data_IF_826353902105
#
_entry.id   IF_826353902105
#
_cell.length_a   1.000
_cell.length_b   1.000
_cell.length_c   1.000
_cell.angle_alpha   90.00
_cell.angle_beta   90.00
_cell.angle_gamma   90.00
#
_symmetry.space_group_name_H-M   'P 1'
#
loop_
_entity.id
_entity.type
_entity.pdbx_description
1 polymer ?
#
# COMPACT_ATOMS: atom_id res chain seq x y z
N UNK A 1 4.65 0.11 12.91
CA UNK A 1 3.31 1.45 12.51
C UNK A 1 3.98 2.30 10.77
N UNK A 2 5.19 2.72 10.48
CA UNK A 2 5.57 3.51 9.45
C UNK A 2 5.39 2.29 8.22
N UNK A 3 5.25 0.91 8.26
CA UNK A 3 5.70 -0.25 6.91
C UNK A 3 3.98 -0.47 6.91
N UNK A 4 3.55 -0.46 8.14
CA UNK A 4 2.19 -0.92 8.07
C UNK A 4 0.92 0.39 7.60
N UNK A 5 1.49 1.45 7.84
CA UNK A 5 1.07 2.53 7.13
C UNK A 5 0.84 2.94 5.23
N UNK A 6 2.12 2.36 5.09
CA UNK A 6 2.92 2.55 4.03
C UNK A 6 2.40 1.63 3.34
N UNK A 7 2.50 0.46 3.91
CA UNK A 7 1.54 -0.95 2.68
C UNK A 7 -0.19 -0.68 2.75
N UNK A 8 -0.39 0.29 3.58
CA UNK A 8 -2.00 0.27 3.33
C UNK A 8 -2.33 1.46 2.16
N UNK A 9 -1.40 2.92 2.10
CA UNK A 9 -1.44 3.71 1.31
C UNK A 9 -1.19 3.15 -0.22
N UNK A 10 0.17 2.07 -0.15
CA UNK A 10 0.06 1.27 -1.54
C UNK A 10 -0.63 0.55 -2.22
N UNK A 11 -1.60 -0.41 -1.01
CA UNK A 11 -2.62 -1.40 -1.19
C UNK A 11 -3.85 -0.17 -1.84
N UNK A 12 -4.09 0.62 -1.32
CA UNK A 12 -5.14 1.51 -1.64
C UNK A 12 -4.94 2.20 -2.80
N UNK A 13 -3.91 2.69 -3.15
CA UNK A 13 -3.71 2.89 -4.75
C UNK A 13 -3.44 1.72 -5.52
N UNK A 14 -3.04 0.51 -5.77
CA UNK A 14 -3.49 0.26 -6.50
C UNK A 14 -4.67 -1.17 -6.43
N UNK A 15 -5.22 -1.30 -5.85
CA UNK A 15 -6.93 -1.54 -5.78
C UNK A 15 -7.60 -0.59 -6.34
N UNK A 16 -7.37 0.69 -6.46
CA UNK A 16 -7.92 1.44 -7.02
C UNK A 16 -7.62 1.85 -8.41
N UNK A 17 -6.39 1.82 -8.93
CA UNK A 17 -6.01 1.16 -10.25
C UNK A 17 -6.37 0.35 -11.14
N UNK A 18 -6.50 -0.77 -10.04
CA UNK A 18 -7.06 -2.02 -11.05
C UNK A 18 -8.70 -2.39 -11.08
N UNK A 19 -9.34 -0.92 -10.96
CA UNK A 19 -10.67 -1.17 -10.60
C UNK A 19 -11.06 -0.96 -11.98
N UNK A 20 -11.86 -1.46 -12.70
CA UNK A 20 -12.77 -1.30 -14.29
C UNK A 20 -13.24 -0.04 -14.27
N UNK A 21 -13.65 0.40 -13.91
CA UNK A 21 -14.52 1.99 -13.64
C UNK A 21 -13.45 3.08 -13.54
N UNK A 22 -12.15 3.20 -13.36
CA UNK A 22 -11.51 3.99 -12.53
C UNK A 22 -11.19 4.68 -13.95
N UNK A 23 -11.52 6.26 -13.34
CA UNK A 23 -11.15 7.50 -14.04
C UNK A 23 -9.78 7.77 -14.45
N UNK A 24 -9.70 8.59 -15.75
CA UNK A 24 -8.38 8.91 -16.07
C UNK A 24 -7.61 9.83 -14.82
N UNK A 25 -7.97 10.25 -13.96
CA UNK A 25 -7.77 11.18 -12.70
C UNK A 25 -7.51 10.01 -11.78
N UNK A 26 -8.30 9.19 -11.68
CA UNK A 26 -8.05 8.14 -10.21
C UNK A 26 -6.87 7.29 -10.80
N UNK A 27 -6.41 7.15 -11.93
CA UNK A 27 -5.23 6.17 -12.44
C UNK A 27 -4.02 7.13 -12.75
N UNK A 28 -4.31 8.04 -13.02
CA UNK A 28 -2.68 8.72 -12.70
C UNK A 28 -2.49 9.40 -11.04
N UNK A 29 -3.71 9.27 -10.37
CA UNK A 29 -2.96 9.84 -8.91
C UNK A 29 -2.21 8.30 -8.26
N UNK A 30 -3.23 7.10 -8.69
CA UNK A 30 -3.20 5.80 -8.32
C UNK A 30 -1.28 5.49 -8.71
N UNK A 31 -1.05 5.92 -9.99
CA UNK A 31 0.42 5.52 -10.08
C UNK A 31 1.54 6.33 -9.68
N UNK A 32 1.46 7.81 -9.09
CA UNK A 32 1.81 8.31 -9.07
C UNK A 32 2.18 7.99 -7.31
N UNK A 33 1.08 7.83 -6.61
CA UNK A 33 0.88 7.47 -5.39
C UNK A 33 1.77 5.83 -5.21
N UNK A 34 1.69 5.21 -6.00
CA UNK A 34 2.68 4.02 -5.87
C UNK A 34 3.87 4.26 -6.35
N UNK A 35 4.37 4.99 -7.08
CA UNK A 35 5.78 5.56 -7.80
C UNK A 35 6.59 6.26 -6.13
N UNK A 36 6.03 6.94 -5.67
CA UNK A 36 6.15 7.75 -4.23
C UNK A 36 6.51 6.88 -3.35
N UNK A 37 5.59 6.06 -3.19
CA UNK A 37 5.43 4.84 -1.94
C UNK A 37 6.76 3.98 -2.15
N UNK A 38 6.83 3.54 -3.47
CA UNK A 38 7.93 2.99 -3.30
C UNK A 38 9.47 3.24 -3.26
N UNK A 39 9.74 4.45 -3.92
CA UNK A 39 10.67 5.35 -3.37
C UNK A 39 10.84 5.84 -1.54
N UNK A 40 9.61 6.51 -1.19
CA UNK A 40 10.18 6.93 -0.30
C UNK A 40 9.80 5.62 1.09
N UNK A 41 8.92 4.71 1.31
CA UNK A 41 8.75 3.84 2.08
C UNK A 41 10.23 2.93 2.73
N UNK A 42 10.88 2.87 1.95
CA UNK A 42 12.25 2.13 2.49
C UNK A 42 12.96 2.53 3.27
N UNK A 43 13.16 4.19 2.56
CA UNK A 43 13.83 5.45 3.45
C UNK A 43 12.91 5.86 4.51
N UNK A 44 12.04 6.03 4.78
CA UNK A 44 11.16 6.55 6.45
C UNK A 44 11.52 4.83 6.93
N UNK A 45 11.67 4.04 6.72
CA UNK A 45 11.12 2.37 7.22
C UNK A 45 13.19 2.47 8.02
N UNK A 46 14.01 3.10 6.97
CA UNK A 46 14.70 2.96 7.75
C UNK A 46 15.44 4.00 8.79
N UNK A 47 14.96 5.08 8.26
CA UNK A 47 15.52 6.54 9.19
C UNK A 47 13.91 7.29 9.31
N UNK A 48 13.29 7.11 10.28
CA UNK A 48 11.80 7.57 10.49
C UNK A 48 11.80 9.73 10.66
N UNK A 49 13.29 9.80 10.58
CA UNK A 49 13.40 10.90 11.38
C UNK A 49 13.75 12.00 9.86
N UNK A 50 14.03 11.17 8.75
CA UNK A 50 14.29 11.85 6.99
C UNK A 50 12.72 12.73 6.72
N UNK A 51 12.80 13.76 6.77
CA UNK A 51 11.84 14.85 6.78
C UNK A 51 11.45 14.57 4.94
N UNK A 52 12.07 14.83 4.00
CA UNK A 52 11.69 14.88 2.93
C UNK A 52 10.74 13.44 2.34
N UNK A 53 11.86 12.09 2.81
CA UNK A 53 10.73 10.98 2.23
C UNK A 53 9.75 10.91 2.93
N UNK A 54 9.96 11.65 4.22
CA UNK A 54 8.22 11.51 5.00
C UNK A 54 7.46 12.10 4.45
N UNK A 55 7.48 13.38 3.76
CA UNK A 55 6.40 14.67 2.90
C UNK A 55 6.21 14.04 1.97
N UNK A 56 6.98 12.80 1.05
CA UNK A 56 6.81 12.23 -0.17
C UNK A 56 5.55 11.11 0.05
N UNK A 57 6.08 10.24 1.12
CA UNK A 57 4.96 9.29 1.96
C UNK A 57 3.50 10.05 2.22
N UNK A 58 3.50 11.38 2.86
CA UNK A 58 2.08 11.95 3.05
C UNK A 58 1.65 12.14 1.75
N UNK A 59 1.95 12.28 1.25
CA UNK A 59 1.96 12.83 -0.76
C UNK A 59 1.07 11.49 -1.03
N UNK A 60 2.38 9.94 -1.25
CA UNK A 60 1.75 9.23 -1.27
C UNK A 60 0.37 8.88 -0.96
N UNK A 61 0.30 8.55 0.50
CA UNK A 61 -0.77 8.60 1.14
C UNK A 61 -2.26 9.36 0.50
N UNK A 62 -1.84 10.51 0.63
CA UNK A 62 -2.89 11.33 -0.28
C UNK A 62 -3.31 11.63 -1.46
N UNK A 63 -2.71 10.95 -2.40
CA UNK A 63 -2.93 10.82 -3.55
C UNK A 63 -3.65 9.24 -3.44
N UNK A 64 -3.56 8.17 -2.96
CA UNK A 64 -3.66 6.89 -2.32
C UNK A 64 -5.60 7.23 -1.44
N UNK A 65 -5.32 8.24 -1.08
CA UNK A 65 -6.79 8.68 -0.28
C UNK A 65 -7.91 8.75 -1.62
N UNK A 66 -7.13 9.91 -2.28
CA UNK A 66 -8.11 10.66 -3.68
C UNK A 66 -8.68 9.31 -4.44
N UNK A 67 -7.65 8.42 -4.78
CA UNK A 67 -7.95 7.51 -5.91
C UNK A 67 -9.35 6.32 -4.85
N UNK A 68 -8.61 5.98 -3.98
CA UNK A 68 -9.89 4.88 -3.21
C UNK A 68 -10.69 5.87 -3.28
N UNK A 69 -11.05 6.93 -2.85
CA UNK A 69 -12.41 7.77 -2.17
C UNK A 69 -13.32 7.80 -3.50
N UNK A 70 -12.85 8.12 -4.68
CA UNK A 70 -13.57 8.24 -5.87
C UNK A 70 -13.66 6.91 -6.47
N UNK A 71 -13.21 5.61 -6.33
CA UNK A 71 -13.10 4.64 -7.07
C UNK A 71 -13.17 3.21 -5.96
N UNK A 72 -13.59 3.40 -5.17
CA UNK A 72 -13.42 1.99 -3.72
C UNK A 72 -12.32 1.39 -3.88
N UNK A 73 -12.29 0.36 -2.70
CA UNK A 73 -11.89 -0.60 -2.44
C UNK A 73 -12.02 -1.96 -3.06
N UNK A 74 -10.66 -2.70 -2.99
CA UNK A 74 -10.72 -4.45 -3.73
C UNK A 74 -11.08 -5.39 -2.76
N UNK A 75 -10.86 -6.59 -3.21
CA UNK A 75 -10.55 -7.69 -2.61
C UNK A 75 -9.34 -7.84 -1.16
N UNK A 76 -8.27 -7.39 -1.54
CA UNK A 76 -7.23 -6.95 -0.33
C UNK A 76 -8.24 -6.49 0.66
N UNK A 77 -8.64 -5.06 0.94
CA UNK A 77 -9.04 -5.05 1.90
C UNK A 77 -10.74 -5.48 2.18
N UNK A 78 -11.18 -6.51 1.55
CA UNK A 78 -12.24 -6.87 2.09
C UNK A 78 -11.59 -8.03 3.05
N UNK A 79 -10.78 -8.69 2.70
CA UNK A 79 -10.38 -9.81 3.36
C UNK A 79 -9.04 -9.30 4.69
N UNK A 80 -8.94 -8.38 4.25
CA UNK A 80 -7.76 -7.42 5.54
C UNK A 80 -8.78 -7.10 6.48
N UNK A 81 -10.28 -6.29 6.17
CA UNK A 81 -11.28 -6.16 7.32
C UNK A 81 -11.62 -7.20 7.99
N UNK A 82 -11.88 -8.36 7.38
CA UNK A 82 -12.61 -9.84 8.12
C UNK A 82 -11.20 -10.07 8.98
N UNK A 83 -10.26 -10.31 8.33
CA UNK A 83 -9.21 -11.14 9.31
C UNK A 83 -8.32 -9.88 10.16
N UNK A 84 -8.44 -8.58 10.52
CA UNK A 84 -8.11 -7.50 10.78
C UNK A 84 -9.16 -7.86 11.97
N UNK A 85 -10.33 -7.64 12.20
CA UNK A 85 -11.39 -8.06 13.09
C UNK A 85 -11.18 -9.53 13.65
N UNK A 86 -11.49 -10.38 13.25
CA UNK A 86 -10.92 -11.11 13.86
C UNK A 86 -10.21 -11.79 14.75
N UNK A 87 -8.88 -11.10 14.49
CA UNK A 87 -7.47 -11.70 14.96
C UNK A 87 -6.74 -10.17 15.56
N UNK A 88 -7.40 -9.09 15.33
CA UNK A 88 -6.85 -7.84 16.12
C UNK A 88 -5.56 -7.61 15.21
N UNK A 89 -5.61 -7.79 14.29
CA UNK A 89 -4.26 -7.70 13.40
C UNK A 89 -4.27 -5.71 12.97
N UNK A 90 -2.96 -5.48 13.01
CA UNK A 90 -3.11 -3.35 12.81
C UNK A 90 -3.37 -3.53 11.10
N UNK A 91 -4.10 -3.00 11.15
CA UNK A 91 -5.07 -2.55 9.46
C UNK A 91 -4.38 -2.69 8.12
N UNK A 92 -2.78 -2.14 7.90
CA UNK A 92 -1.94 -2.25 6.91
C UNK A 92 -1.17 -3.79 6.72
N UNK A 93 -0.89 -3.92 7.99
CA UNK A 93 -0.20 -5.57 7.98
C UNK A 93 -1.53 -6.78 7.63
N UNK A 94 -2.66 -6.57 8.02
CA UNK A 94 -4.00 -7.56 7.25
C UNK A 94 -3.60 -6.95 5.83
N UNK A 95 -3.70 -5.85 5.42
CA UNK A 95 -3.56 -5.70 3.86
C UNK A 95 -2.17 -6.24 2.87
N UNK A 96 -0.98 -6.45 3.68
CA UNK A 96 0.27 -6.47 3.52
C UNK A 96 0.46 -7.72 2.48
N UNK A 97 -0.29 -8.95 3.89
CA UNK A 97 -0.42 -10.37 3.89
C UNK A 97 -1.24 -10.86 2.60
N UNK A 98 -2.49 -10.13 1.87
CA UNK A 98 -3.10 -10.71 1.16
C UNK A 98 -2.82 -10.18 0.15
N UNK A 99 -2.45 -9.05 -0.45
CA UNK A 99 -1.77 -8.06 -1.36
C UNK A 99 -0.50 -9.11 -1.69
N UNK A 100 0.85 -9.82 -0.80
CA UNK A 100 1.56 -10.38 -1.25
C UNK A 100 1.15 -11.51 -1.95
N UNK A 101 0.30 -12.39 -1.09
CA UNK A 101 -0.22 -13.70 -1.80
C UNK A 101 -1.23 -13.97 -2.89
N UNK A 102 -2.28 -13.36 -3.26
CA UNK A 102 -2.74 -13.07 -4.03
C UNK A 102 -2.46 -13.26 -5.24
N UNK A 103 -0.80 -12.61 -5.37
CA UNK A 103 0.24 -12.50 -6.48
C UNK A 103 -0.75 -11.74 -8.04
N UNK A 104 -0.99 -10.56 -7.34
CA UNK A 104 -1.74 -9.58 -8.05
C UNK A 104 -0.77 -9.21 -9.15
N UNK A 105 -0.81 -9.22 -10.67
CA UNK A 105 -0.04 -8.86 -11.74
C UNK A 105 0.96 -8.48 -11.63
N UNK A 106 0.87 -7.11 -10.47
CA UNK A 106 2.19 -6.17 -10.58
C UNK A 106 2.53 -7.07 -9.09
N UNK A 107 3.53 -6.93 -8.98
CA UNK A 107 4.22 -7.49 -7.56
C UNK A 107 5.45 -6.79 -7.70
N UNK A 108 4.86 -5.26 -7.31
CA UNK A 108 5.61 -4.30 -6.51
C UNK A 108 5.63 -4.67 -5.27
N UNK A 109 4.92 -5.45 -4.43
CA UNK A 109 4.76 -5.97 -3.21
C UNK A 109 6.00 -6.68 -3.18
N UNK A 110 6.45 -7.77 -3.82
CA UNK A 110 7.54 -8.18 -3.92
C UNK A 110 8.99 -7.32 -3.85
N UNK A 111 9.44 -6.44 -4.59
CA UNK A 111 10.33 -5.23 -4.54
C UNK A 111 10.44 -5.05 -3.38
N UNK A 112 9.03 -4.72 -2.61
CA UNK A 112 9.33 -3.85 -1.20
C UNK A 112 9.46 -4.74 -0.17
N UNK A 113 9.15 -6.56 -0.14
CA UNK A 113 9.86 -7.52 0.55
C UNK A 113 10.61 -7.94 0.87
N UNK A 114 11.60 -7.43 -0.50
CA UNK A 114 13.16 -7.72 -0.47
C UNK A 114 14.16 -6.54 0.37
N UNK A 115 13.71 -5.28 0.40
CA UNK A 115 14.22 -4.07 0.88
C UNK A 115 13.80 -4.22 2.39
N UNK A 116 12.86 -4.21 2.57
CA UNK A 116 11.98 -4.35 3.90
C UNK A 116 11.64 -5.25 4.40
N UNK A 117 12.68 -5.83 5.47
CA UNK A 117 12.26 -7.02 6.27
C UNK A 117 11.37 -7.90 6.80
N UNK A 118 10.83 -6.80 7.43
CA UNK A 118 9.04 -6.94 7.88
C UNK A 118 8.19 -7.63 7.09
N UNK A 119 8.32 -6.98 5.68
CA UNK A 119 7.76 -7.89 4.36
C UNK A 119 7.84 -9.32 4.34
N UNK A 120 9.65 -9.39 4.02
CA UNK A 120 9.92 -10.72 4.06
C UNK A 120 9.38 -11.86 4.76
N UNK A 121 8.75 -11.46 5.97
CA UNK A 121 8.70 -12.34 7.20
C UNK A 121 7.25 -12.66 6.54
N UNK A 122 6.39 -12.02 5.92
CA UNK A 122 5.04 -11.96 5.64
C UNK A 122 5.21 -13.15 4.40
N UNK A 123 6.09 -13.03 2.88
CA UNK A 123 6.21 -13.43 1.76
C UNK A 123 6.67 -15.09 2.24
N UNK A 124 7.18 -15.32 3.56
CA UNK A 124 7.46 -16.86 3.52
C UNK A 124 6.24 -17.95 4.02
#
# INVERSE_FOLDING_TARGET
MTADTGMDALTHAMEAFLNLFASRSVQNASIEAVCENFHALPEVWRDGTHLAARQEMLHASYLAGFAFTNNFVGYVHAIAHAVGALYHIPHGRANAVPALRLNLPFSPMRFLSAEIPFLKRLSG
#
